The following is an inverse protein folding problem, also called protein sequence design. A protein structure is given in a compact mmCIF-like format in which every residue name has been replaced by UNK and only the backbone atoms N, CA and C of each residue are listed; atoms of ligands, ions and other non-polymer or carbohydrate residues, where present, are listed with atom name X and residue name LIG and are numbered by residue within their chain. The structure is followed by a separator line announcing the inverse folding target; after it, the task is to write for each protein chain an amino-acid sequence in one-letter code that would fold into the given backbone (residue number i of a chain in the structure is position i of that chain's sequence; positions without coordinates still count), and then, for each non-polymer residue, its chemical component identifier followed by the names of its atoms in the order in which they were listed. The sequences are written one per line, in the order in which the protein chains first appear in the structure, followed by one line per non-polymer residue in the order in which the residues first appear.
data_IF_433176302107
#
_entry.id   IF_433176302107
#
_cell.length_a   1.000
_cell.length_b   1.000
_cell.length_c   1.000
_cell.angle_alpha   90.00
_cell.angle_beta   90.00
_cell.angle_gamma   90.00
#
_symmetry.space_group_name_H-M   'P 1'
#
loop_
_entity.id
_entity.type
_entity.pdbx_description
1 polymer ?
#
# COMPACT_ATOMS: atom_id res chain seq x y z
N UNK A 1 -29.75 -12.04 17.35
CA UNK A 1 -30.04 -11.96 16.26
C UNK A 1 -29.65 -13.39 15.79
N UNK A 2 -30.50 -14.62 16.17
CA UNK A 2 -30.19 -16.25 16.00
C UNK A 2 -29.58 -16.59 14.23
N UNK A 3 -29.99 -15.78 13.43
CA UNK A 3 -29.38 -15.58 11.74
C UNK A 3 -27.66 -15.63 11.89
N UNK A 4 -26.82 -14.79 12.32
CA UNK A 4 -25.05 -15.07 12.66
C UNK A 4 -24.68 -16.48 13.40
N UNK A 5 -25.75 -17.38 14.05
CA UNK A 5 -24.94 -18.10 14.53
C UNK A 5 -25.30 -19.36 13.86
N UNK A 6 -25.93 -19.71 12.61
CA UNK A 6 -26.25 -21.02 11.49
C UNK A 6 -25.26 -20.37 10.56
N UNK A 7 -25.01 -19.37 10.29
CA UNK A 7 -23.91 -19.59 9.19
C UNK A 7 -22.04 -19.89 9.68
N UNK A 8 -21.96 -19.67 10.93
CA UNK A 8 -20.51 -19.42 11.40
C UNK A 8 -19.77 -21.14 10.85
N UNK A 9 -20.39 -22.12 10.91
CA UNK A 9 -19.75 -23.40 11.27
C UNK A 9 -19.43 -23.66 9.72
N UNK A 10 -19.38 -22.47 8.84
CA UNK A 10 -18.83 -23.46 7.07
C UNK A 10 -17.80 -22.07 6.80
N UNK A 11 -17.82 -20.90 7.92
CA UNK A 11 -16.66 -19.79 6.95
C UNK A 11 -15.38 -20.07 7.23
N UNK A 12 -14.48 -20.04 6.09
CA UNK A 12 -12.98 -20.26 6.32
C UNK A 12 -12.52 -18.65 6.78
N UNK A 13 -12.74 -17.69 6.65
CA UNK A 13 -12.46 -16.02 7.83
C UNK A 13 -13.57 -15.52 8.08
N UNK A 14 -13.39 -15.02 8.94
CA UNK A 14 -14.17 -13.60 9.78
C UNK A 14 -13.70 -12.42 9.95
N UNK A 15 -14.39 -11.73 9.99
CA UNK A 15 -13.78 -10.46 9.69
C UNK A 15 -14.59 -9.64 10.69
N UNK A 16 -13.47 -8.92 12.21
CA UNK A 16 -14.42 -8.30 13.15
C UNK A 16 -13.99 -6.54 13.12
N UNK A 17 -14.83 -5.72 12.23
CA UNK A 17 -14.54 -4.53 12.43
C UNK A 17 -15.61 -3.59 13.33
N UNK A 18 -15.62 -4.30 14.54
CA UNK A 18 -15.69 -3.37 15.72
C UNK A 18 -15.19 -2.59 16.58
N UNK A 19 -15.48 -1.36 16.20
CA UNK A 19 -14.67 0.11 16.48
C UNK A 19 -14.58 0.35 18.20
N UNK A 20 -15.64 0.92 18.65
CA UNK A 20 -15.53 1.89 19.51
C UNK A 20 -15.71 1.26 21.22
N UNK A 21 -15.96 -0.57 20.64
CA UNK A 21 -16.41 -1.21 22.11
C UNK A 21 -15.22 -1.68 21.73
N UNK A 22 -14.19 -1.59 22.97
CA UNK A 22 -13.14 -2.50 22.90
C UNK A 22 -12.93 -4.05 23.53
N UNK A 23 -14.09 -3.78 24.66
CA UNK A 23 -14.39 -5.02 25.15
C UNK A 23 -14.99 -6.05 24.35
N UNK A 24 -16.37 -5.43 23.63
CA UNK A 24 -17.31 -6.83 23.06
C UNK A 24 -16.09 -6.83 21.55
N UNK A 25 -15.48 -5.98 20.85
CA UNK A 25 -14.39 -6.48 20.24
C UNK A 25 -13.63 -7.27 20.58
N UNK A 26 -12.84 -7.49 21.80
CA UNK A 26 -12.13 -8.59 22.15
C UNK A 26 -12.94 -9.83 22.54
N UNK A 27 -14.11 -9.88 23.18
CA UNK A 27 -15.12 -10.84 23.57
C UNK A 27 -15.38 -11.77 22.14
N UNK A 28 -15.75 -10.79 21.14
CA UNK A 28 -16.26 -11.65 19.87
C UNK A 28 -15.51 -12.32 19.41
N UNK A 29 -13.79 -11.67 19.42
CA UNK A 29 -12.78 -12.04 18.45
C UNK A 29 -12.37 -13.38 19.37
N UNK A 30 -12.49 -13.81 20.46
CA UNK A 30 -12.25 -15.06 21.47
C UNK A 30 -13.56 -16.26 21.32
N UNK A 31 -14.61 -15.59 21.20
CA UNK A 31 -15.74 -16.58 20.83
C UNK A 31 -15.51 -17.50 19.38
N UNK A 32 -15.23 -16.07 18.22
CA UNK A 32 -14.85 -16.83 16.94
C UNK A 32 -13.82 -17.99 16.80
N UNK A 33 -12.80 -17.55 17.40
CA UNK A 33 -12.16 -18.11 17.54
C UNK A 33 -12.14 -19.85 18.25
N UNK A 34 -12.89 -19.71 19.64
CA UNK A 34 -12.98 -21.18 20.07
C UNK A 34 -14.12 -21.68 19.22
N UNK A 35 -14.56 -21.03 18.18
CA UNK A 35 -15.71 -21.89 17.05
C UNK A 35 -15.06 -22.32 16.23
N UNK A 36 -13.04 -22.49 16.16
CA UNK A 36 -12.42 -23.25 15.07
C UNK A 36 -12.66 -22.63 13.92
N UNK A 37 -13.08 -21.31 13.56
CA UNK A 37 -12.72 -20.30 12.76
C UNK A 37 -11.21 -20.52 12.27
N UNK A 38 -11.13 -20.99 10.89
CA UNK A 38 -9.52 -21.28 10.32
C UNK A 38 -8.71 -19.69 10.16
N UNK A 39 -9.19 -18.96 10.05
CA UNK A 39 -9.29 -17.25 9.87
C UNK A 39 -9.73 -16.24 10.67
N UNK A 40 -8.86 -15.71 11.67
CA UNK A 40 -9.91 -14.18 12.56
C UNK A 40 -9.11 -13.61 11.96
N UNK A 41 -9.81 -12.34 11.64
CA UNK A 41 -8.95 -10.56 11.21
C UNK A 41 -9.56 -9.76 11.91
N UNK A 42 -9.00 -9.34 13.34
CA UNK A 42 -9.67 -7.91 13.99
C UNK A 42 -8.98 -6.38 13.66
N UNK A 43 -10.02 -5.71 13.64
CA UNK A 43 -9.45 -4.18 13.21
C UNK A 43 -9.10 -3.79 15.20
N UNK A 44 -7.63 -3.55 15.37
CA UNK A 44 -7.97 -2.55 16.29
C UNK A 44 -7.40 -0.72 15.89
N UNK A 45 -8.35 -0.33 17.13
CA UNK A 45 -7.73 0.99 17.13
C UNK A 45 -6.72 1.50 17.92
N UNK A 46 -6.40 0.85 18.45
CA UNK A 46 -4.97 1.22 19.26
C UNK A 46 -3.80 -0.04 19.53
N UNK A 47 -2.37 0.49 19.78
CA UNK A 47 -1.40 -0.71 20.21
C UNK A 47 -1.81 -1.71 20.89
N UNK A 48 -2.72 -1.59 21.69
CA UNK A 48 -2.38 -2.00 23.22
C UNK A 48 -3.89 -2.93 22.76
N UNK A 49 -5.16 -2.59 22.15
CA UNK A 49 -6.26 -3.61 21.77
C UNK A 49 -5.85 -4.46 20.65
N UNK A 50 -4.64 -4.39 19.75
CA UNK A 50 -3.95 -5.08 18.65
C UNK A 50 -3.43 -6.29 19.20
N UNK A 51 -2.28 -5.47 20.80
CA UNK A 51 -1.69 -6.76 21.02
C UNK A 51 -2.59 -7.46 21.95
N UNK A 52 -3.67 -7.34 22.47
CA UNK A 52 -4.27 -8.17 22.93
C UNK A 52 -5.25 -8.92 21.81
N UNK A 53 -5.44 -8.81 20.64
CA UNK A 53 -6.34 -9.18 19.82
C UNK A 53 -5.60 -10.07 18.93
N UNK A 54 -3.96 -9.99 19.34
CA UNK A 54 -2.99 -10.72 17.90
C UNK A 54 -2.74 -11.79 19.41
N UNK A 55 -2.78 -11.69 20.55
CA UNK A 55 -2.35 -12.72 21.77
C UNK A 55 -3.20 -13.53 21.43
N UNK A 56 -4.90 -13.41 21.54
CA UNK A 56 -5.73 -14.43 20.96
C UNK A 56 -5.71 -15.23 19.64
N UNK A 57 -5.08 -14.98 18.50
CA UNK A 57 -4.45 -15.52 17.89
C UNK A 57 -5.33 -14.88 16.83
N UNK A 58 -5.78 -13.40 16.66
CA UNK A 58 -6.39 -12.88 15.58
C UNK A 58 -5.37 -12.57 14.40
N UNK A 59 -5.10 -12.48 13.92
CA UNK A 59 -5.17 -10.86 12.44
C UNK A 59 -5.02 -9.92 12.54
N UNK A 60 -4.67 -9.01 12.74
CA UNK A 60 -4.68 -7.57 13.24
C UNK A 60 -4.52 -6.58 12.20
N UNK A 61 -5.64 -5.65 12.27
CA UNK A 61 -5.26 -4.65 11.00
C UNK A 61 -5.72 -3.02 11.71
N UNK A 62 -4.75 -2.41 11.42
CA UNK A 62 -5.19 -0.81 11.81
C UNK A 62 -5.72 0.10 10.49
N UNK A 63 -6.98 0.20 10.04
CA UNK A 63 -7.36 0.83 8.53
C UNK A 63 -7.11 1.88 8.91
N UNK A 64 -7.13 2.72 10.09
CA UNK A 64 -7.13 4.28 10.22
C UNK A 64 -5.92 4.81 10.15
N UNK A 65 -4.54 3.82 10.64
CA UNK A 65 -3.38 4.59 10.86
C UNK A 65 -2.98 3.94 9.34
N UNK A 66 -3.49 3.00 9.03
CA UNK A 66 -2.57 2.69 7.46
C UNK A 66 -2.83 3.47 6.91
N UNK A 67 -4.02 4.55 6.63
CA UNK A 67 -4.85 4.87 5.73
C UNK A 67 -3.86 6.70 6.09
N UNK A 68 -3.91 6.74 7.32
CA UNK A 68 -3.54 8.14 7.60
C UNK A 68 -2.33 8.24 7.39
N UNK A 69 -1.51 7.73 7.59
CA UNK A 69 -0.07 7.06 7.05
C UNK A 69 0.54 7.71 5.20
N UNK A 70 -0.71 6.54 4.59
CA UNK A 70 -0.88 6.72 3.49
C UNK A 70 -1.21 8.15 2.68
N UNK A 71 -2.28 8.86 3.79
CA UNK A 71 -2.58 10.37 3.28
C UNK A 71 -1.67 11.15 3.42
N UNK A 72 -0.89 10.66 4.53
CA UNK A 72 0.43 11.69 5.03
C UNK A 72 1.35 11.99 4.01
N UNK A 73 1.64 10.77 3.46
CA UNK A 73 2.63 10.35 2.53
C UNK A 73 2.43 11.17 1.06
N UNK A 74 1.26 11.14 1.04
CA UNK A 74 0.82 11.66 -0.08
C UNK A 74 0.74 13.29 0.02
N UNK A 75 0.11 13.73 1.26
CA UNK A 75 0.45 15.64 1.30
C UNK A 75 1.80 15.64 1.04
N UNK A 76 2.65 14.75 1.58
CA UNK A 76 4.35 15.37 2.10
C UNK A 76 4.89 15.45 0.09
N UNK A 77 4.79 14.47 -0.84
CA UNK A 77 5.61 15.09 -1.59
C UNK A 77 4.37 15.29 -2.71
N UNK A 78 4.82 16.42 -3.52
CA UNK A 78 4.58 17.13 -4.35
C UNK A 78 4.08 16.51 -5.52
N UNK A 79 4.97 15.15 -5.60
CA UNK A 79 5.23 14.58 -7.12
C UNK A 79 4.68 12.77 -6.95
N UNK A 80 4.40 12.58 -6.09
CA UNK A 80 3.80 11.30 -5.21
C UNK A 80 2.19 10.83 -5.47
N UNK A 81 1.90 10.65 -6.40
CA UNK A 81 0.45 10.00 -6.32
C UNK A 81 0.10 9.03 -6.11
N UNK A 82 0.84 7.70 -6.47
CA UNK A 82 0.47 5.94 -5.17
C UNK A 82 1.57 5.41 -5.46
N UNK A 83 1.70 4.48 -4.18
CA UNK A 83 2.29 3.21 -3.89
C UNK A 83 1.62 2.45 -3.37
N UNK A 84 2.85 1.39 -4.11
CA UNK A 84 2.59 -0.40 -3.54
C UNK A 84 3.70 -0.66 -2.95
N UNK A 85 3.52 -0.80 -1.56
CA UNK A 85 4.43 -1.79 -0.36
C UNK A 85 5.03 -2.90 -0.70
N UNK A 86 6.09 -3.75 -1.40
CA UNK A 86 6.46 -4.88 -1.45
C UNK A 86 7.47 -5.50 -0.70
N UNK A 87 7.43 -6.40 -0.35
CA UNK A 87 8.47 -7.04 0.58
C UNK A 87 9.62 -6.21 0.43
N UNK A 88 10.67 -6.55 2.03
CA UNK A 88 11.91 -5.62 1.70
C UNK A 88 12.77 -4.45 1.11
N UNK A 89 11.76 -3.59 1.97
CA UNK A 89 11.66 -2.01 1.56
C UNK A 89 12.33 -1.64 0.09
N UNK A 90 11.17 -2.34 -0.67
CA UNK A 90 10.80 -2.60 -2.71
C UNK A 90 9.50 -2.01 -2.59
N UNK A 91 9.30 -1.06 -3.17
CA UNK A 91 8.33 0.05 -3.68
C UNK A 91 7.94 -0.09 -5.52
N UNK A 92 6.81 0.01 -5.51
CA UNK A 92 6.49 0.40 -6.79
C UNK A 92 6.10 1.84 -6.39
N UNK A 93 6.00 3.08 -7.47
CA UNK A 93 5.70 4.58 -7.15
C UNK A 93 5.64 4.90 -8.32
N UNK A 94 4.47 5.67 -8.35
CA UNK A 94 3.99 6.76 -9.49
C UNK A 94 4.63 8.33 -8.87
N UNK A 95 5.66 8.44 -10.08
CA UNK A 95 6.33 9.98 -9.95
C UNK A 95 6.12 10.77 -11.67
N UNK A 96 5.52 11.75 -10.83
CA UNK A 96 5.38 12.94 -12.16
C UNK A 96 6.75 13.18 -12.78
N UNK A 97 7.16 13.58 -13.88
CA UNK A 97 8.22 13.66 -14.54
C UNK A 97 8.40 15.08 -14.15
N UNK A 98 9.89 14.77 -14.07
CA UNK A 98 10.29 16.13 -13.41
C UNK A 98 10.50 17.37 -14.68
N UNK A 99 11.16 18.83 -14.47
CA UNK A 99 10.74 19.12 -15.83
C UNK A 99 12.25 19.31 -16.31
N UNK A 100 13.06 19.16 -16.17
CA UNK A 100 14.11 18.46 -16.51
C UNK A 100 14.71 17.63 -17.21
N UNK A 101 13.77 16.51 -17.19
CA UNK A 101 13.86 15.30 -18.12
C UNK A 101 12.99 15.66 -19.20
N UNK A 102 11.97 16.28 -18.87
CA UNK A 102 11.11 16.53 -20.43
C UNK A 102 12.19 16.35 -21.54
N UNK A 103 11.94 15.95 -22.55
CA UNK A 103 12.19 15.98 -24.00
C UNK A 103 13.20 14.80 -24.41
N UNK A 104 14.40 14.28 -22.88
CA UNK A 104 14.88 13.49 -22.76
C UNK A 104 14.09 12.18 -23.16
N UNK A 105 15.09 11.24 -23.44
CA UNK A 105 14.46 9.78 -23.99
C UNK A 105 14.80 8.78 -22.56
N UNK A 106 14.43 7.82 -22.23
CA UNK A 106 14.12 7.29 -21.40
C UNK A 106 15.86 6.40 -20.73
N UNK A 107 16.68 6.31 -21.89
CA UNK A 107 17.73 6.22 -21.62
C UNK A 107 18.86 7.13 -21.25
N UNK A 108 18.58 8.32 -22.02
CA UNK A 108 19.32 9.51 -21.97
C UNK A 108 18.63 9.68 -20.52
N UNK A 109 17.99 9.77 -19.67
CA UNK A 109 17.74 9.80 -18.35
C UNK A 109 18.93 9.06 -17.48
N UNK A 110 19.12 8.02 -17.85
CA UNK A 110 20.08 6.73 -16.78
C UNK A 110 19.84 6.54 -15.77
N UNK A 111 18.28 6.65 -15.40
CA UNK A 111 17.37 6.64 -14.22
C UNK A 111 17.94 4.98 -13.67
N UNK A 112 18.34 4.28 -14.51
CA UNK A 112 18.50 2.46 -13.79
C UNK A 112 19.49 2.64 -13.71
N UNK A 113 20.83 3.46 -14.09
CA UNK A 113 22.19 3.64 -14.20
C UNK A 113 22.20 4.28 -12.63
N UNK A 114 21.94 5.46 -12.35
CA UNK A 114 22.10 6.83 -11.54
C UNK A 114 20.89 6.03 -9.97
N UNK A 115 20.26 5.76 -10.17
CA UNK A 115 19.23 5.72 -8.93
C UNK A 115 19.07 4.13 -8.98
N UNK A 116 19.66 3.08 -9.30
CA UNK A 116 18.55 1.65 -9.84
C UNK A 116 16.64 1.64 -9.67
N UNK A 117 16.34 2.22 -10.40
CA UNK A 117 15.59 2.41 -10.29
C UNK A 117 14.89 1.80 -11.74
N UNK A 118 13.68 0.84 -11.92
CA UNK A 118 13.30 0.51 -13.07
C UNK A 118 11.84 0.77 -13.48
N UNK A 119 12.07 1.97 -14.88
CA UNK A 119 10.82 2.41 -15.43
C UNK A 119 9.56 1.25 -15.77
N UNK A 120 8.47 0.90 -15.34
CA UNK A 120 7.36 -0.01 -15.59
C UNK A 120 6.45 -0.01 -16.42
N UNK A 121 6.06 1.59 -16.63
CA UNK A 121 4.96 1.86 -16.95
C UNK A 121 4.86 3.61 -16.97
N UNK A 122 4.45 3.95 -17.89
CA UNK A 122 4.30 5.62 -18.33
C UNK A 122 2.78 5.53 -18.40
N UNK A 123 2.16 6.64 -17.56
CA UNK A 123 0.66 7.10 -17.85
C UNK A 123 0.83 8.49 -18.18
N UNK A 124 -0.40 8.90 -18.60
CA UNK A 124 -0.55 10.38 -19.35
C UNK A 124 -1.86 10.25 -20.10
N UNK A 125 -2.59 11.39 -18.94
CA UNK A 125 -4.16 11.38 -18.50
C UNK A 125 -4.87 9.71 -18.14
N UNK A 126 -5.73 9.52 -19.08
CA UNK A 126 -5.89 7.93 -19.11
C UNK A 126 -5.66 6.88 -19.49
N UNK A 127 -4.11 7.16 -20.70
CA UNK A 127 -3.53 5.89 -21.03
C UNK A 127 -2.19 5.71 -20.29
N UNK A 128 -2.48 4.24 -20.29
CA UNK A 128 -0.96 3.65 -19.35
C UNK A 128 -0.34 2.95 -20.65
N UNK A 129 1.17 3.08 -20.93
CA UNK A 129 1.29 2.59 -21.87
C UNK A 129 2.72 1.81 -21.04
N UNK A 130 2.25 0.51 -20.86
CA UNK A 130 3.81 -0.60 -19.80
C UNK A 130 4.52 -1.16 -21.06
N UNK A 131 4.68 -1.09 -22.05
CA UNK A 131 5.98 -1.09 -22.88
C UNK A 131 6.62 0.17 -22.96
N UNK A 132 7.77 -0.14 -22.08
CA UNK A 132 8.59 1.54 -21.91
C UNK A 132 9.79 1.23 -22.82
N UNK A 133 9.62 1.73 -23.78
CA UNK A 133 10.98 1.93 -25.10
C UNK A 133 11.73 2.38 -24.43
N UNK A 134 13.32 2.55 -25.06
CA UNK A 134 14.42 3.32 -24.08
C UNK A 134 14.49 4.44 -24.94
N UNK A 135 13.89 4.35 -26.21
CA UNK A 135 13.73 5.68 -27.39
C UNK A 135 12.59 6.56 -26.85
N UNK A 136 11.63 6.56 -25.65
CA UNK A 136 10.56 7.07 -25.87
C UNK A 136 11.29 8.59 -24.76
N UNK A 137 10.71 9.28 -25.42
CA UNK A 137 10.57 10.78 -24.79
C UNK A 137 9.13 11.06 -23.80
N UNK A 138 9.84 11.46 -22.79
CA UNK A 138 9.40 12.10 -21.66
C UNK A 138 8.33 13.43 -21.89
N UNK A 139 7.85 13.59 -21.88
CA UNK A 139 6.62 14.70 -21.95
C UNK A 139 5.76 15.47 -20.97
N UNK A 140 5.46 16.43 -21.04
CA UNK A 140 4.88 17.25 -19.62
C UNK A 140 3.63 16.64 -19.80
N UNK A 141 3.36 16.42 -18.05
CA UNK A 141 2.31 15.39 -17.70
C UNK A 141 2.31 14.13 -17.36
N UNK A 142 3.57 13.85 -18.22
CA UNK A 142 4.10 11.83 -18.20
C UNK A 142 4.04 11.92 -16.34
N UNK A 143 3.59 10.65 -16.44
CA UNK A 143 3.66 10.03 -15.23
C UNK A 143 4.45 8.76 -15.28
N UNK A 144 5.26 8.59 -14.62
CA UNK A 144 6.50 7.59 -14.35
C UNK A 144 6.34 6.33 -13.30
N UNK A 145 6.04 5.45 -13.57
CA UNK A 145 6.04 4.33 -13.13
C UNK A 145 7.11 3.62 -12.83
N UNK A 146 7.63 3.48 -11.53
CA UNK A 146 9.02 3.02 -11.07
C UNK A 146 9.23 2.01 -9.86
N UNK A 147 9.70 1.30 -10.04
CA UNK A 147 9.91 -0.24 -9.19
C UNK A 147 11.19 0.07 -8.48
N UNK A 148 11.72 0.05 -7.06
CA UNK A 148 12.86 0.14 -6.74
C UNK A 148 12.89 0.13 -5.23
N UNK A 149 14.16 -0.08 -4.74
CA UNK A 149 14.29 0.69 -3.11
C UNK A 149 13.44 1.48 -2.57
N UNK A 150 13.32 2.07 -1.61
CA UNK A 150 12.27 2.94 -0.98
C UNK A 150 13.70 4.29 -1.27
N UNK A 151 14.61 3.96 0.15
CA UNK A 151 15.97 4.60 -0.35
C UNK A 151 16.53 4.83 -1.54
N UNK A 152 16.34 4.27 -2.80
CA UNK A 152 17.23 5.25 -4.01
C UNK A 152 15.51 5.85 -4.54
N UNK A 153 14.22 5.64 -4.58
CA UNK A 153 13.33 6.28 -4.70
C UNK A 153 13.14 7.43 -4.27
N UNK A 154 13.52 7.80 -2.85
CA UNK A 154 12.95 9.04 -2.39
C UNK A 154 14.52 10.09 -2.40
N UNK A 155 16.11 9.33 -3.14
CA UNK A 155 17.19 9.96 -3.29
C UNK A 155 16.83 10.45 -4.74
N UNK A 156 15.69 10.07 -5.63
CA UNK A 156 15.68 10.75 -7.37
C UNK A 156 14.74 11.65 -6.83
N UNK A 157 13.47 11.49 -6.09
CA UNK A 157 12.30 12.28 -5.40
C UNK A 157 12.86 13.84 -5.25
N UNK A 158 14.35 13.49 -4.55
CA UNK A 158 14.66 14.78 -3.39
C UNK A 158 15.69 15.79 -4.49
N UNK A 159 16.06 15.25 -5.57
CA UNK A 159 17.33 15.33 -6.19
C UNK A 159 16.55 16.03 -7.62
N UNK A 160 15.29 16.03 -7.86
CA UNK A 160 14.10 16.26 -8.71
C UNK A 160 13.61 17.18 -7.90
#
# INVERSE_FOLDING_TARGET
SEMCIRDRQNCDVVIICIGEKVDVSVLTTMSVIEMGVPRVIAKALSPEQGAVLSKLGAEVVYPERDMALRLGKKLLSNNFLEYVSLCNQVEIRQIEVPNHLIGKSIEETEIRQKYRLNIIAIENGDETNIEVMPEYRLRQGDIIVVIGKVDNIDVFVNEV
#
